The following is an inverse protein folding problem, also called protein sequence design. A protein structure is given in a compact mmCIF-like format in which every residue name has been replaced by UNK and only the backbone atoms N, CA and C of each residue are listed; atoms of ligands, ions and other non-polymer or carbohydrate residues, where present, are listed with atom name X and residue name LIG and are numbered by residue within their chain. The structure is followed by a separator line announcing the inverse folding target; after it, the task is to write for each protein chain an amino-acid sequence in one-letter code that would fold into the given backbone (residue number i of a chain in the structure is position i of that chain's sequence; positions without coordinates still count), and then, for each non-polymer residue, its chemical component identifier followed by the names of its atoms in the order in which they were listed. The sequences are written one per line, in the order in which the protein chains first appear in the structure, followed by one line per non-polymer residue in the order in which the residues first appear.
data_IF_551870607860
#
_entry.id   IF_551870607860
#
_cell.length_a   1.000
_cell.length_b   1.000
_cell.length_c   1.000
_cell.angle_alpha   90.00
_cell.angle_beta   90.00
_cell.angle_gamma   90.00
#
_symmetry.space_group_name_H-M   'P 1'
#
loop_
_entity.id
_entity.type
_entity.pdbx_description
1 polymer ?
#
# COMPACT_ATOMS: atom_id res chain seq x y z
N UNK A 1 -58.28 0.16 25.19
CA UNK A 1 -57.88 0.60 24.07
C UNK A 1 -56.85 1.70 24.43
N UNK A 2 -55.60 1.56 24.84
CA UNK A 2 -54.62 2.60 23.32
C UNK A 2 -53.55 1.82 23.62
N UNK A 3 -52.78 1.59 22.71
CA UNK A 3 -51.53 1.07 22.73
C UNK A 3 -50.45 1.80 22.75
N UNK A 4 -49.46 1.78 23.75
CA UNK A 4 -48.08 2.71 23.68
C UNK A 4 -47.13 1.67 23.21
N UNK A 5 -47.09 1.85 22.39
CA UNK A 5 -46.07 0.73 21.52
C UNK A 5 -44.67 0.83 22.28
N UNK A 6 -43.66 -0.43 23.15
CA UNK A 6 -42.84 -0.26 23.03
C UNK A 6 -41.99 -0.37 21.70
N UNK A 7 -41.09 0.52 21.98
CA UNK A 7 -39.66 0.60 20.61
C UNK A 7 -38.76 -0.56 21.44
N UNK A 8 -38.66 -1.43 20.96
CA UNK A 8 -37.38 -2.52 20.96
C UNK A 8 -36.63 -1.73 20.28
N UNK A 9 -35.52 -0.86 20.60
CA UNK A 9 -34.40 -0.72 20.39
C UNK A 9 -33.37 -1.25 20.60
N UNK A 10 -33.33 -2.37 19.30
CA UNK A 10 -32.02 -3.31 18.92
C UNK A 10 -30.55 -2.52 18.47
N UNK A 11 -30.32 -1.55 19.73
CA UNK A 11 -29.02 -1.86 19.94
C UNK A 11 -28.04 -2.49 19.45
N UNK A 12 -27.49 -2.96 18.17
CA UNK A 12 -26.32 -3.99 17.86
C UNK A 12 -25.21 -3.96 19.12
N UNK A 13 -25.64 -5.17 20.31
CA UNK A 13 -24.20 -5.14 21.00
C UNK A 13 -22.98 -5.33 19.97
N UNK A 14 -22.31 -4.45 20.85
CA UNK A 14 -20.32 -4.48 19.79
C UNK A 14 -19.98 -5.23 20.89
N UNK A 15 -19.66 -6.46 20.63
CA UNK A 15 -19.21 -7.65 21.60
C UNK A 15 -17.50 -7.06 20.85
N UNK A 16 -17.13 -6.58 22.60
CA UNK A 16 -15.64 -6.15 22.53
C UNK A 16 -15.22 -7.45 23.84
N UNK A 17 -13.89 -8.06 22.64
CA UNK A 17 -13.56 -9.38 22.87
C UNK A 17 -12.53 -8.87 24.16
N UNK A 18 -12.40 -9.39 24.90
CA UNK A 18 -11.56 -8.79 26.49
C UNK A 18 -10.69 -10.29 26.48
N UNK A 19 -9.42 -10.40 26.69
CA UNK A 19 -8.61 -10.54 27.65
C UNK A 19 -7.17 -10.85 27.08
N UNK A 20 -5.89 -9.84 28.02
CA UNK A 20 -4.68 -10.03 28.15
C UNK A 20 -4.26 -9.02 28.71
N UNK A 21 -3.53 -9.90 30.08
CA UNK A 21 -3.00 -8.77 30.77
C UNK A 21 -2.61 -7.28 30.62
N UNK A 22 -2.70 -6.15 31.42
CA UNK A 22 -1.96 -4.93 31.37
C UNK A 22 -0.58 -5.29 32.08
N UNK A 23 0.27 -4.82 31.24
CA UNK A 23 1.85 -4.40 32.03
C UNK A 23 2.49 -2.47 30.96
N UNK A 24 1.72 -2.26 31.54
CA UNK A 24 2.00 -0.64 30.91
C UNK A 24 2.43 0.13 31.99
N UNK A 25 3.39 0.33 31.54
CA UNK A 25 4.68 1.70 32.41
C UNK A 25 4.23 2.30 32.21
N UNK A 26 4.61 3.40 32.63
CA UNK A 26 4.21 5.10 32.72
C UNK A 26 5.14 5.93 31.72
N UNK A 27 4.62 5.97 30.49
CA UNK A 27 5.73 6.50 29.60
C UNK A 27 5.04 7.69 28.55
N UNK A 28 3.37 8.04 28.22
CA UNK A 28 2.66 8.36 27.42
C UNK A 28 1.95 9.13 27.92
N UNK A 29 1.36 10.00 29.29
CA UNK A 29 0.40 10.92 30.01
C UNK A 29 0.23 12.29 28.41
N UNK A 30 1.31 12.31 28.07
CA UNK A 30 1.51 13.81 27.20
C UNK A 30 1.15 13.39 25.89
N UNK A 31 0.60 12.80 25.22
CA UNK A 31 0.79 12.63 23.41
C UNK A 31 -0.91 12.67 22.92
N UNK A 32 -2.19 12.83 23.86
CA UNK A 32 -3.37 13.12 24.07
C UNK A 32 -3.59 14.14 25.18
N UNK A 33 -4.56 14.94 24.84
CA UNK A 33 -5.00 16.51 25.52
C UNK A 33 -6.02 15.85 25.96
N UNK A 34 -6.48 16.26 27.31
CA UNK A 34 -7.06 16.10 28.44
C UNK A 34 -8.39 15.69 27.74
N UNK A 35 -9.05 14.43 27.77
CA UNK A 35 -10.30 14.07 27.19
C UNK A 35 -11.33 14.05 28.55
N UNK A 36 -12.07 14.44 28.85
CA UNK A 36 -13.13 14.73 29.77
C UNK A 36 -14.26 14.09 29.30
N UNK A 37 -14.50 13.78 28.84
CA UNK A 37 -16.06 12.92 27.94
C UNK A 37 -15.68 11.22 28.42
N UNK A 38 -16.61 11.22 29.49
CA UNK A 38 -17.58 9.74 29.85
C UNK A 38 -17.97 9.17 28.79
N UNK A 39 -17.10 9.03 27.92
CA UNK A 39 -17.33 7.43 26.96
C UNK A 39 -16.06 7.12 25.89
N UNK A 40 -15.61 6.28 26.66
CA UNK A 40 -14.38 6.04 26.06
C UNK A 40 -14.46 4.68 25.06
N UNK A 41 -14.82 5.22 23.89
CA UNK A 41 -15.24 4.37 22.92
C UNK A 41 -13.46 4.12 22.49
N UNK A 42 -12.91 3.73 23.10
CA UNK A 42 -11.67 3.22 22.37
C UNK A 42 -11.73 1.98 21.84
N UNK A 43 -11.65 2.10 20.60
CA UNK A 43 -12.20 0.64 19.17
C UNK A 43 -10.74 -0.03 19.17
N UNK A 44 -11.18 -1.02 19.62
CA UNK A 44 -9.84 -1.62 19.83
C UNK A 44 -10.21 -3.24 18.75
N UNK A 45 -8.99 -3.36 18.02
CA UNK A 45 -8.74 -4.49 17.74
C UNK A 45 -9.49 -5.54 16.67
N UNK A 46 -9.01 -6.15 15.65
CA UNK A 46 -9.68 -6.52 14.60
C UNK A 46 -8.99 -6.61 12.88
N UNK A 47 -7.75 -6.10 13.32
CA UNK A 47 -6.78 -6.17 11.88
C UNK A 47 -5.57 -5.30 12.35
N UNK A 48 -4.22 -4.97 11.64
CA UNK A 48 -3.20 -4.52 12.17
C UNK A 48 -3.66 -2.87 11.59
N UNK A 49 -3.39 -1.99 12.86
CA UNK A 49 -3.89 -0.50 12.40
C UNK A 49 -3.09 -0.15 11.36
N UNK A 50 -4.31 0.59 10.28
CA UNK A 50 -3.86 1.00 9.23
C UNK A 50 -2.56 1.47 9.46
N UNK A 51 -1.99 1.87 9.93
CA UNK A 51 -1.23 3.14 10.26
C UNK A 51 0.38 2.64 10.63
N UNK A 52 0.22 1.08 11.38
CA UNK A 52 1.50 0.24 11.27
C UNK A 52 1.33 -0.44 10.32
N UNK A 53 0.28 -1.24 9.36
CA UNK A 53 0.64 -1.65 8.17
C UNK A 53 0.84 -0.43 6.77
N UNK A 54 0.84 0.77 6.73
CA UNK A 54 1.55 1.26 5.89
C UNK A 54 2.71 1.92 6.00
N UNK A 55 3.15 1.80 7.51
CA UNK A 55 4.59 1.74 7.87
C UNK A 55 5.92 0.77 7.38
N UNK A 56 4.64 -0.74 7.90
CA UNK A 56 5.32 -1.56 7.47
C UNK A 56 5.99 -2.17 6.29
N UNK A 57 4.31 -1.45 5.19
CA UNK A 57 4.63 -1.72 3.54
C UNK A 57 5.57 -0.82 2.87
N UNK A 58 6.20 0.65 3.60
CA UNK A 58 6.41 1.24 3.12
C UNK A 58 8.31 1.21 3.35
N UNK A 59 8.29 0.54 4.82
CA UNK A 59 9.94 0.06 4.75
C UNK A 59 10.24 -1.14 4.00
N UNK A 60 9.15 -1.89 3.70
CA UNK A 60 9.59 -3.37 2.68
C UNK A 60 9.52 -2.38 1.08
N UNK A 61 8.68 -1.82 1.00
CA UNK A 61 8.94 -1.75 -0.64
C UNK A 61 10.16 -0.24 -0.41
N UNK A 62 10.40 0.30 0.37
CA UNK A 62 11.84 0.86 -0.01
C UNK A 62 12.69 -0.21 0.14
N UNK A 63 12.71 -1.20 0.69
CA UNK A 63 14.12 -2.20 0.78
C UNK A 63 13.81 -2.95 -0.33
N UNK A 64 12.71 -3.32 -1.16
CA UNK A 64 12.64 -3.83 -2.47
C UNK A 64 13.47 -2.86 -3.58
N UNK A 65 13.17 -1.51 -3.73
CA UNK A 65 13.31 -0.61 -4.65
C UNK A 65 14.82 -0.51 -4.66
N UNK A 66 15.57 -0.56 -3.39
CA UNK A 66 16.70 -0.38 -2.75
C UNK A 66 17.81 -1.26 -3.68
N UNK A 67 17.00 -2.76 -3.37
CA UNK A 67 17.52 -3.62 -3.88
C UNK A 67 17.48 -3.76 -5.53
N UNK A 68 16.41 -3.63 -6.45
CA UNK A 68 16.35 -3.29 -7.71
C UNK A 68 16.84 -2.40 -8.20
N UNK A 69 17.14 -1.43 -7.63
CA UNK A 69 18.05 -0.32 -7.67
C UNK A 69 19.60 -0.39 -7.91
N UNK A 70 19.88 -1.07 -6.99
CA UNK A 70 21.47 -1.69 -6.90
C UNK A 70 22.06 -2.70 -8.15
N UNK A 71 20.84 -3.82 -8.06
CA UNK A 71 20.83 -5.00 -8.98
C UNK A 71 21.05 -4.08 -10.48
N UNK A 72 19.91 -3.05 -10.60
CA UNK A 72 19.97 -2.14 -12.11
C UNK A 72 21.33 -1.73 -12.41
N UNK A 73 21.88 -0.42 -11.55
CA UNK A 73 22.89 0.30 -11.55
C UNK A 73 23.68 -0.38 -11.77
N UNK A 74 24.43 -1.84 -11.05
CA UNK A 74 25.74 -2.97 -11.04
C UNK A 74 25.63 -3.14 -12.77
N UNK A 75 24.41 -3.38 -13.38
CA UNK A 75 24.51 -4.43 -14.88
C UNK A 75 24.92 -2.89 -16.14
N UNK A 76 25.50 -1.62 -15.48
CA UNK A 76 26.20 -0.70 -16.92
C UNK A 76 25.74 -0.53 -17.77
N UNK A 77 24.39 -1.48 -18.47
CA UNK A 77 23.57 -1.06 -19.88
C UNK A 77 22.90 0.38 -19.09
N UNK A 78 22.84 1.47 -20.36
CA UNK A 78 22.19 2.93 -19.89
C UNK A 78 20.49 2.82 -19.44
N UNK A 79 19.64 2.17 -20.27
CA UNK A 79 18.72 1.49 -19.83
C UNK A 79 18.40 1.27 -18.41
N UNK A 80 19.01 0.36 -17.81
CA UNK A 80 19.54 -0.47 -16.35
C UNK A 80 19.51 1.36 -15.59
N UNK A 81 20.28 1.87 -15.90
CA UNK A 81 20.58 2.79 -15.51
C UNK A 81 19.61 4.20 -14.97
N UNK A 82 18.83 4.18 -15.87
CA UNK A 82 17.71 5.29 -15.96
C UNK A 82 16.65 4.39 -14.74
N UNK A 83 16.62 3.02 -14.91
CA UNK A 83 15.59 2.22 -13.65
C UNK A 83 16.08 2.22 -12.76
N UNK A 84 17.42 2.21 -12.08
CA UNK A 84 18.48 2.08 -11.09
C UNK A 84 17.96 3.62 -10.45
N UNK A 85 18.31 4.74 -11.27
CA UNK A 85 18.00 5.54 -10.45
C UNK A 85 16.82 5.87 -10.14
N UNK A 86 15.46 5.69 -11.05
CA UNK A 86 14.31 6.02 -10.63
C UNK A 86 13.64 4.95 -9.45
N UNK A 87 14.25 3.73 -8.99
CA UNK A 87 14.07 2.68 -8.23
C UNK A 87 14.68 3.40 -6.51
N UNK A 88 15.71 4.00 -6.71
CA UNK A 88 16.72 5.13 -5.76
C UNK A 88 15.02 6.31 -5.02
N UNK A 89 14.59 6.94 -6.54
CA UNK A 89 13.72 8.02 -5.95
C UNK A 89 12.52 7.37 -5.63
N UNK A 90 12.13 6.59 -6.09
CA UNK A 90 10.90 5.70 -5.25
C UNK A 90 11.23 5.32 -3.87
N UNK A 91 12.49 4.81 -3.79
CA UNK A 91 12.69 4.71 -1.79
C UNK A 91 12.70 5.50 -0.85
N UNK A 92 13.68 6.73 -2.02
CA UNK A 92 12.81 7.90 -1.25
C UNK A 92 11.76 8.39 -0.88
N UNK A 93 11.30 8.28 -1.91
CA UNK A 93 9.17 8.78 -1.70
C UNK A 93 8.85 7.55 -0.97
N UNK A 94 9.18 6.44 -0.37
CA UNK A 94 8.61 5.23 0.76
C UNK A 94 9.30 5.80 2.15
N UNK A 95 10.46 6.51 1.86
CA UNK A 95 11.04 7.15 3.23
C UNK A 95 9.99 8.39 3.76
N UNK A 96 9.86 9.38 2.97
CA UNK A 96 8.79 10.40 3.08
C UNK A 96 7.40 9.71 3.68
N UNK A 97 6.79 8.52 3.03
CA UNK A 97 5.47 8.20 3.73
C UNK A 97 6.13 7.85 5.22
N UNK A 98 6.85 7.21 5.80
CA UNK A 98 6.70 6.78 7.14
C UNK A 98 7.59 7.97 8.03
N UNK A 99 8.03 8.76 7.02
CA UNK A 99 8.42 10.13 7.90
C UNK A 99 6.87 11.34 8.20
N UNK A 100 5.99 10.97 7.18
CA UNK A 100 4.82 11.68 7.07
C UNK A 100 3.99 11.21 8.27
N UNK A 101 3.77 9.51 8.40
CA UNK A 101 3.50 8.96 9.36
C UNK A 101 3.81 9.74 10.80
N UNK A 102 4.74 9.98 11.01
CA UNK A 102 5.59 10.18 12.26
C UNK A 102 5.24 11.62 12.87
N UNK A 103 5.35 12.55 11.49
CA UNK A 103 4.39 13.78 11.88
C UNK A 103 3.22 14.28 11.74
N UNK A 104 2.68 12.87 11.15
CA UNK A 104 1.23 13.13 10.87
C UNK A 104 0.70 14.38 10.09
N UNK A 105 2.02 14.03 8.67
CA UNK A 105 1.39 15.05 7.59
C UNK A 105 1.21 14.24 6.12
N UNK A 106 -0.23 14.14 5.96
CA UNK A 106 -0.69 13.51 4.69
C UNK A 106 -0.10 14.34 3.62
N UNK A 107 0.94 15.30 3.33
CA UNK A 107 0.93 16.01 1.78
C UNK A 107 2.73 15.08 1.64
N UNK A 108 3.41 14.46 2.48
CA UNK A 108 4.74 13.70 2.48
C UNK A 108 4.26 12.40 1.42
N UNK A 109 2.88 11.90 1.80
CA UNK A 109 2.24 10.76 0.64
C UNK A 109 2.66 10.55 -0.93
N UNK A 110 2.24 12.22 -1.25
CA UNK A 110 2.17 12.71 -2.36
C UNK A 110 2.78 12.21 -3.35
N UNK A 111 4.49 12.59 -3.42
CA UNK A 111 5.22 12.15 -3.85
C UNK A 111 5.25 10.78 -4.33
N UNK A 112 5.04 9.91 -3.20
CA UNK A 112 5.74 8.63 -3.41
C UNK A 112 4.17 7.96 -3.98
N UNK A 113 2.85 8.32 -3.84
CA UNK A 113 1.37 8.21 -4.45
C UNK A 113 1.71 8.48 -6.08
N UNK A 114 2.07 9.83 -6.17
CA UNK A 114 2.15 10.02 -7.78
C UNK A 114 3.77 9.53 -8.54
N UNK A 115 4.53 8.67 -7.84
CA UNK A 115 5.35 8.25 -8.89
C UNK A 115 5.50 6.79 -8.99
N UNK A 116 4.89 6.25 -7.67
CA UNK A 116 4.00 4.39 -8.23
C UNK A 116 3.04 4.40 -9.11
N UNK A 117 2.07 5.47 -8.92
CA UNK A 117 0.77 5.90 -10.23
C UNK A 117 1.85 5.73 -12.12
N UNK A 118 2.55 6.11 -11.73
CA UNK A 118 3.69 6.68 -12.88
C UNK A 118 3.79 5.32 -13.43
N UNK A 119 4.85 4.37 -12.58
CA UNK A 119 5.20 3.30 -12.32
C UNK A 119 4.39 2.28 -12.78
N UNK A 120 3.45 2.50 -12.31
CA UNK A 120 2.27 1.38 -12.65
C UNK A 120 1.80 1.37 -14.21
N UNK A 121 1.68 2.97 -14.58
CA UNK A 121 1.01 3.34 -16.04
C UNK A 121 2.58 2.31 -17.13
N UNK A 122 3.85 3.07 -16.57
CA UNK A 122 4.73 2.30 -17.44
C UNK A 122 5.08 0.82 -17.65
N UNK A 123 4.76 -0.07 -16.18
CA UNK A 123 4.37 -1.05 -15.92
C UNK A 123 3.43 -1.74 -16.81
N UNK A 124 2.75 -1.15 -17.14
CA UNK A 124 1.55 -2.19 -17.74
C UNK A 124 1.42 -1.70 -19.50
N UNK A 125 2.10 -0.83 -19.78
CA UNK A 125 2.46 -0.39 -21.01
C UNK A 125 3.65 -2.15 -21.42
N UNK A 126 4.45 -1.39 -20.48
CA UNK A 126 5.29 -2.77 -20.94
C UNK A 126 4.86 -4.26 -20.69
N UNK A 127 4.25 -4.45 -19.76
CA UNK A 127 3.39 -5.78 -20.03
C UNK A 127 2.43 -6.40 -21.54
N UNK A 128 2.06 -5.28 -21.47
CA UNK A 128 1.29 -4.95 -23.02
C UNK A 128 1.95 -5.53 -24.10
N UNK A 129 2.71 -4.71 -24.47
CA UNK A 129 4.37 -4.80 -25.37
C UNK A 129 4.80 -6.11 -25.39
N UNK A 130 4.87 -7.00 -24.13
CA UNK A 130 5.25 -8.11 -24.13
C UNK A 130 4.60 -9.21 -24.30
N UNK A 131 3.25 -9.14 -23.89
CA UNK A 131 1.82 -9.62 -24.11
C UNK A 131 1.88 -10.28 -25.57
N UNK A 132 2.40 -9.00 -26.53
CA UNK A 132 1.61 -8.91 -28.13
C UNK A 132 2.85 -9.84 -28.92
N UNK A 133 4.38 -9.51 -28.20
CA UNK A 133 5.51 -10.52 -28.61
C UNK A 133 5.27 -12.13 -28.43
N UNK A 134 4.84 -12.11 -26.77
CA UNK A 134 4.31 -13.59 -26.42
C UNK A 134 3.32 -14.02 -27.67
N UNK A 135 2.45 -13.47 -28.14
CA UNK A 135 1.66 -13.81 -28.94
C UNK A 135 2.08 -14.35 -30.04
N UNK A 136 2.60 -13.24 -30.82
CA UNK A 136 3.51 -13.54 -32.17
C UNK A 136 4.71 -14.99 -32.50
N UNK A 137 5.16 -14.94 -31.49
CA UNK A 137 5.77 -16.35 -30.84
C UNK A 137 5.09 -17.21 -30.83
N UNK A 138 4.13 -17.25 -30.01
CA UNK A 138 3.01 -18.05 -29.98
C UNK A 138 2.46 -19.08 -31.53
N UNK A 139 2.31 -18.21 -32.14
CA UNK A 139 2.00 -18.50 -33.59
C UNK A 139 2.40 -18.97 -34.50
N UNK A 140 4.04 -18.59 -34.24
CA UNK A 140 5.33 -18.83 -35.04
C UNK A 140 5.22 -20.42 -34.79
N UNK A 141 5.26 -20.74 -33.05
CA UNK A 141 5.86 -22.22 -32.93
C UNK A 141 4.39 -22.93 -33.18
N UNK A 142 3.15 -22.68 -33.34
CA UNK A 142 2.16 -23.52 -33.89
C UNK A 142 2.01 -23.64 -35.80
N UNK A 143 2.62 -22.90 -35.93
CA UNK A 143 3.04 -23.24 -37.60
C UNK A 143 4.13 -23.99 -37.58
N UNK A 144 4.88 -24.13 -37.14
CA UNK A 144 6.38 -25.14 -36.82
C UNK A 144 6.07 -26.20 -36.28
N UNK A 145 5.25 -27.36 -36.40
CA UNK A 145 4.77 -28.49 -36.38
C UNK A 145 6.28 -29.54 -35.56
N UNK A 146 6.68 -29.17 -34.24
CA UNK A 146 7.43 -30.57 -33.54
C UNK A 146 8.69 -29.96 -32.95
N UNK A 147 9.06 -28.33 -33.36
CA UNK A 147 10.43 -28.56 -32.07
C UNK A 147 9.99 -27.62 -30.62
N UNK A 148 9.63 -28.50 -29.88
CA UNK A 148 9.21 -28.33 -28.48
C UNK A 148 10.98 -28.40 -27.89
N UNK A 149 11.46 -27.02 -27.11
CA UNK A 149 11.13 -25.77 -26.94
C UNK A 149 11.83 -25.73 -25.43
N UNK A 150 12.91 -25.70 -26.03
CA UNK A 150 13.87 -25.05 -24.79
C UNK A 150 13.72 -23.42 -24.75
N UNK A 151 13.29 -22.55 -25.78
CA UNK A 151 12.74 -21.24 -26.05
C UNK A 151 11.29 -21.48 -25.55
N UNK A 152 10.77 -21.92 -24.32
CA UNK A 152 10.12 -21.22 -23.54
C UNK A 152 10.52 -19.46 -23.24
N UNK A 153 9.55 -18.85 -23.98
CA UNK A 153 10.09 -17.31 -24.36
C UNK A 153 10.24 -16.40 -23.28
N UNK A 154 11.21 -15.92 -24.05
CA UNK A 154 11.73 -14.75 -22.62
C UNK A 154 10.84 -13.66 -22.80
N UNK A 155 10.32 -13.42 -23.43
CA UNK A 155 8.61 -12.87 -23.60
C UNK A 155 7.51 -13.54 -22.92
N UNK A 156 7.28 -14.78 -22.47
CA UNK A 156 6.59 -14.92 -21.68
C UNK A 156 6.51 -15.10 -20.12
N UNK A 157 8.14 -15.37 -20.24
CA UNK A 157 8.11 -15.22 -19.12
C UNK A 157 8.54 -13.81 -18.78
N UNK A 158 8.88 -12.48 -19.53
CA UNK A 158 9.02 -11.27 -18.88
C UNK A 158 7.51 -11.00 -18.38
N UNK A 159 6.46 -11.37 -19.33
CA UNK A 159 4.73 -11.06 -19.34
C UNK A 159 4.22 -11.59 -17.84
N UNK A 160 4.99 -12.81 -17.29
CA UNK A 160 4.43 -13.54 -16.15
C UNK A 160 4.74 -13.06 -15.05
N UNK A 161 5.94 -12.33 -14.91
CA UNK A 161 6.79 -11.70 -13.83
C UNK A 161 6.46 -10.56 -14.03
N UNK A 162 6.28 -9.44 -15.07
CA UNK A 162 5.62 -8.50 -15.51
C UNK A 162 4.07 -8.39 -14.43
N UNK A 163 2.74 -9.14 -14.80
CA UNK A 163 1.88 -9.12 -14.37
C UNK A 163 2.14 -9.41 -12.64
N UNK A 164 2.80 -10.51 -12.20
CA UNK A 164 2.91 -10.77 -10.43
C UNK A 164 3.48 -9.74 -9.96
N UNK A 165 4.22 -8.96 -10.53
CA UNK A 165 4.73 -7.41 -9.59
C UNK A 165 3.51 -6.28 -9.73
N UNK A 166 3.15 -6.66 -11.17
CA UNK A 166 2.45 -5.59 -11.26
C UNK A 166 0.96 -5.46 -10.48
N UNK A 167 0.10 -6.89 -10.22
CA UNK A 167 -0.77 -7.18 -9.13
C UNK A 167 -0.48 -6.56 -7.91
N UNK A 168 1.15 -6.93 -7.28
CA UNK A 168 1.96 -6.87 -6.42
C UNK A 168 1.66 -5.58 -6.12
N UNK A 169 2.86 -4.57 -6.94
CA UNK A 169 2.48 -2.86 -7.01
C UNK A 169 1.31 -2.03 -6.49
N UNK A 170 -0.06 -2.65 -7.18
CA UNK A 170 -1.59 -2.34 -6.93
C UNK A 170 -1.68 -2.89 -5.37
N UNK A 171 -1.46 -3.78 -5.43
CA UNK A 171 -2.02 -3.76 -3.81
C UNK A 171 -1.27 -3.48 -2.86
N UNK A 172 -0.14 -3.26 -3.20
CA UNK A 172 0.66 -2.11 -1.99
C UNK A 172 0.34 -0.91 -1.97
N UNK A 173 0.11 -0.38 -3.13
CA UNK A 173 -0.87 1.33 -3.76
C UNK A 173 -1.52 1.36 -2.88
N UNK A 174 -2.59 0.53 -2.99
CA UNK A 174 -3.53 0.30 -2.10
C UNK A 174 -3.77 0.81 -0.78
N UNK A 175 -2.61 0.31 -0.16
CA UNK A 175 -2.53 -0.38 1.38
C UNK A 175 -2.06 1.21 1.23
N UNK A 176 -1.19 2.03 0.92
CA UNK A 176 -0.40 3.59 1.23
C UNK A 176 -1.88 4.15 0.89
N UNK A 177 -2.40 4.51 -0.02
CA UNK A 177 -3.63 5.23 -0.51
C UNK A 177 -4.49 4.73 0.76
N UNK A 178 -5.14 3.78 1.34
CA UNK A 178 -5.79 3.61 2.33
C UNK A 178 -5.73 4.80 3.86
N UNK A 179 -3.51 4.29 4.05
CA UNK A 179 -3.24 5.42 4.87
C UNK A 179 -3.19 6.50 5.06
N UNK A 180 -3.17 7.03 3.58
CA UNK A 180 -2.76 8.95 3.02
C UNK A 180 -4.29 8.92 3.85
N UNK A 181 -5.65 8.52 3.17
CA UNK A 181 -6.97 9.24 3.34
C UNK A 181 -6.97 9.20 4.74
N UNK A 182 -6.63 8.12 5.87
CA UNK A 182 -6.77 7.87 7.16
C UNK A 182 -6.20 9.17 8.00
N UNK A 183 -4.42 9.59 7.48
CA UNK A 183 -3.82 10.38 8.32
C UNK A 183 -5.20 11.81 7.85
N UNK A 184 -5.76 11.90 6.33
CA UNK A 184 -6.39 13.45 5.58
C UNK A 184 -7.65 13.38 6.65
N UNK A 185 -8.45 11.98 6.65
CA UNK A 185 -9.24 12.75 7.48
C UNK A 185 -9.09 12.60 9.15
N UNK A 186 -8.33 12.05 9.35
CA UNK A 186 -7.97 12.99 10.86
C UNK A 186 -7.68 14.40 10.89
N UNK A 187 -6.66 14.40 10.16
CA UNK A 187 -6.23 16.20 9.90
C UNK A 187 -7.50 16.80 9.54
N UNK A 188 -8.75 16.50 8.66
CA UNK A 188 -9.83 17.17 8.48
C UNK A 188 -10.93 17.54 9.83
N UNK A 189 -10.83 16.47 10.49
CA UNK A 189 -11.76 16.50 11.60
C UNK A 189 -11.17 17.36 12.80
N UNK A 190 -9.66 17.91 13.00
CA UNK A 190 -9.32 18.33 13.94
C UNK A 190 -9.36 19.75 13.12
N UNK A 191 -9.80 19.92 11.82
CA UNK A 191 -9.71 21.38 11.38
C UNK A 191 -11.67 21.90 11.34
N UNK A 192 -12.04 20.90 12.02
CA UNK A 192 -13.68 21.47 11.95
C UNK A 192 -14.08 22.07 13.17
N UNK A 193 -14.66 23.33 13.30
CA UNK A 193 -15.02 23.95 14.88
C UNK A 193 -15.82 23.30 15.42
N UNK A 194 -15.90 23.18 16.85
CA UNK A 194 -17.03 22.14 17.62
C UNK A 194 -18.01 23.07 17.61
N UNK A 195 -19.18 22.25 17.04
CA UNK A 195 -20.18 22.79 16.94
C UNK A 195 -21.18 22.79 18.90
N UNK A 196 -20.73 24.14 18.99
CA UNK A 196 -21.59 24.68 20.05
C UNK A 196 -22.83 24.73 19.95
#
# INVERSE_FOLDING_TARGET
MDDKSVATNKSPATTCCGNGSNEIGPTNQYKYGPNNNESGATCCCGSVSIETGTKVVAIVSCVLYMIVAIVNLLNHQTVHLLHGVFGIALSLAYLLVVYGQNVRNPWLFLPCLILEAIEMIFSGFIIIRNLVCSRETLAELKKSAGKYSEYVNDCTLTVIVGVGFFVLNVWLYSIIFRGFMAVKEVKSRRSRPAVV
#
